data_IF_558939518388
#
_entry.id   IF_558939518388
#
_cell.length_a   1.000
_cell.length_b   1.000
_cell.length_c   1.000
_cell.angle_alpha   90.00
_cell.angle_beta   90.00
_cell.angle_gamma   90.00
#
_symmetry.space_group_name_H-M   'P 1'
#
loop_
_entity.id
_entity.type
_entity.pdbx_description
1 polymer ?
#
# COMPACT_ATOMS: atom_id res chain seq x y z
N UNK A 1 13.24 32.18 43.65
CA UNK A 1 13.35 32.04 43.40
C UNK A 1 13.08 30.75 42.74
N UNK A 2 13.35 30.57 42.62
CA UNK A 2 13.55 29.56 41.67
C UNK A 2 12.27 29.27 41.86
N UNK A 3 11.69 29.29 41.83
CA UNK A 3 10.88 28.79 41.46
C UNK A 3 10.76 28.47 40.50
N UNK A 4 10.91 28.97 39.85
CA UNK A 4 10.50 28.87 38.98
C UNK A 4 10.64 27.71 38.23
N UNK A 5 11.08 27.19 38.50
CA UNK A 5 11.53 26.41 37.86
C UNK A 5 10.75 25.83 37.48
N UNK A 6 10.70 25.37 38.07
CA UNK A 6 10.03 24.90 37.79
C UNK A 6 9.08 23.93 36.88
N UNK A 7 8.81 24.97 37.08
CA UNK A 7 7.80 24.29 36.16
C UNK A 7 7.85 23.94 35.02
N UNK A 8 8.81 24.13 34.61
CA UNK A 8 8.90 23.42 33.78
C UNK A 8 9.41 22.46 33.40
N UNK A 9 9.54 22.29 34.26
CA UNK A 9 10.08 21.13 33.75
C UNK A 9 8.61 20.26 33.77
N UNK A 10 7.99 20.86 33.76
CA UNK A 10 6.83 20.04 32.99
C UNK A 10 6.44 19.49 32.48
N UNK A 11 6.42 20.17 31.66
CA UNK A 11 6.24 19.98 31.06
C UNK A 11 6.52 19.21 29.96
N UNK A 12 6.89 19.04 29.91
CA UNK A 12 7.52 18.65 29.26
C UNK A 12 7.30 17.48 29.09
N UNK A 13 7.21 16.94 29.63
CA UNK A 13 7.08 15.78 29.98
C UNK A 13 5.72 15.58 29.20
N UNK A 14 5.00 15.97 29.19
CA UNK A 14 4.75 15.75 28.61
C UNK A 14 4.31 15.73 27.42
N UNK A 15 4.68 15.81 27.33
CA UNK A 15 4.85 15.70 25.98
C UNK A 15 4.88 14.26 25.79
N UNK A 16 5.80 14.31 26.23
CA UNK A 16 6.12 12.91 25.21
C UNK A 16 5.32 12.37 25.42
N UNK A 17 4.77 12.33 25.82
CA UNK A 17 4.31 11.18 25.70
C UNK A 17 2.83 11.29 24.89
N UNK A 18 2.40 12.23 25.03
CA UNK A 18 1.40 12.09 23.83
C UNK A 18 1.83 11.39 22.97
N UNK A 19 2.73 11.74 22.29
CA UNK A 19 3.56 11.12 21.27
C UNK A 19 2.83 9.92 20.81
N UNK A 20 2.66 9.18 21.59
CA UNK A 20 2.38 8.08 20.96
C UNK A 20 1.58 7.50 21.06
N UNK A 21 0.84 8.41 21.39
CA UNK A 21 -0.43 8.07 21.28
C UNK A 21 -1.01 8.29 19.54
N UNK A 22 0.06 8.93 18.55
CA UNK A 22 0.05 9.24 17.48
C UNK A 22 -0.15 7.84 16.89
N UNK A 23 0.33 6.88 17.39
CA UNK A 23 0.77 6.17 16.56
C UNK A 23 -0.20 4.88 16.69
N UNK A 24 -1.33 5.04 17.22
CA UNK A 24 -2.34 4.12 17.79
C UNK A 24 -3.02 3.99 16.63
N UNK A 25 -3.08 4.37 15.70
CA UNK A 25 -3.99 4.45 14.86
C UNK A 25 -4.03 3.35 14.18
N UNK A 26 -5.30 2.79 13.23
CA UNK A 26 -4.80 1.33 12.63
C UNK A 26 -3.72 1.20 11.55
N UNK A 27 -3.05 0.20 11.59
CA UNK A 27 -1.86 -0.29 10.55
C UNK A 27 -2.42 -0.37 9.55
N UNK A 28 -2.18 0.54 8.62
CA UNK A 28 -2.01 0.22 7.03
C UNK A 28 -1.02 -0.79 6.23
N UNK A 29 -1.28 -1.43 5.17
CA UNK A 29 -0.35 -2.01 4.33
C UNK A 29 -0.39 -1.03 2.72
N UNK A 30 0.36 -1.31 2.29
CA UNK A 30 1.33 -1.11 0.77
C UNK A 30 1.22 -2.23 0.08
N UNK A 31 0.57 -2.12 -0.91
CA UNK A 31 0.71 -2.97 -1.87
C UNK A 31 1.58 -2.31 -3.41
N UNK A 32 2.74 -3.23 -3.69
CA UNK A 32 3.29 -2.45 -4.96
C UNK A 32 4.16 -3.99 -5.90
N UNK A 33 4.27 -3.12 -6.90
CA UNK A 33 4.98 -4.67 -7.93
C UNK A 33 4.82 -3.94 -8.76
N UNK A 34 5.53 -5.21 -9.94
CA UNK A 34 5.70 -4.01 -11.33
C UNK A 34 4.88 -5.21 -12.33
N UNK A 35 4.23 -4.57 -13.10
CA UNK A 35 3.28 -5.03 -14.59
C UNK A 35 4.74 -5.46 -15.59
N UNK A 36 4.71 -6.42 -15.84
CA UNK A 36 5.37 -6.72 -17.00
C UNK A 36 5.09 -7.73 -18.12
N UNK A 37 5.36 -8.29 -19.18
CA UNK A 37 4.94 -8.61 -20.18
C UNK A 37 5.53 -10.54 -19.84
N UNK A 38 5.31 -11.30 -21.02
CA UNK A 38 5.81 -12.71 -20.21
C UNK A 38 7.23 -13.09 -20.31
N UNK A 39 8.03 -11.67 -21.57
CA UNK A 39 9.48 -12.11 -21.38
C UNK A 39 9.78 -11.15 -20.40
N UNK A 40 9.32 -10.91 -19.22
CA UNK A 40 9.81 -9.77 -18.11
C UNK A 40 9.92 -8.70 -18.23
N UNK A 41 9.54 -8.44 -19.56
CA UNK A 41 10.16 -6.71 -19.88
C UNK A 41 8.75 -5.71 -19.42
N UNK A 42 9.31 -4.49 -18.71
CA UNK A 42 8.13 -3.98 -18.00
C UNK A 42 7.22 -3.58 -19.02
N UNK A 43 5.77 -3.16 -18.61
CA UNK A 43 4.59 -3.06 -19.17
C UNK A 43 4.42 -1.37 -18.98
N UNK A 44 5.05 -0.45 -19.48
CA UNK A 44 4.49 1.09 -18.94
C UNK A 44 3.38 1.29 -19.46
N UNK A 45 2.52 2.08 -18.65
CA UNK A 45 1.05 2.71 -18.99
C UNK A 45 0.08 1.49 -19.22
N UNK A 46 0.11 0.10 -18.32
CA UNK A 46 -0.58 -0.85 -17.54
C UNK A 46 -1.53 -0.44 -16.54
N UNK A 47 -2.58 -0.25 -16.81
CA UNK A 47 -3.43 -0.36 -15.74
C UNK A 47 -3.30 -1.03 -14.05
N UNK A 48 -3.45 -0.99 -13.17
CA UNK A 48 -3.51 -2.08 -11.98
C UNK A 48 -5.04 -1.74 -11.58
N UNK A 49 -5.92 -2.79 -11.75
CA UNK A 49 -6.84 -2.53 -10.83
C UNK A 49 -6.84 -3.41 -8.94
N UNK A 50 -7.28 -2.44 -8.38
CA UNK A 50 -7.55 -3.38 -6.89
C UNK A 50 -8.73 -3.19 -6.50
N UNK A 51 -9.49 -4.40 -5.99
CA UNK A 51 -10.72 -4.57 -5.34
C UNK A 51 -10.58 -4.77 -3.93
N UNK A 52 -11.11 -4.65 -3.61
CA UNK A 52 -11.81 -4.80 -1.91
C UNK A 52 -12.71 -5.38 -1.52
N UNK A 53 -12.61 -7.08 -1.34
CA UNK A 53 -13.44 -7.82 -1.39
C UNK A 53 -14.55 -7.53 -0.79
N UNK A 54 -14.32 -6.46 0.07
CA UNK A 54 -15.23 -7.00 1.48
C UNK A 54 -16.41 -5.75 0.81
N UNK A 55 -16.18 -4.36 0.64
CA UNK A 55 -16.70 -3.59 -0.11
C UNK A 55 -17.04 -3.54 -1.52
N UNK A 56 -15.96 -3.95 -2.67
CA UNK A 56 -16.25 -4.56 -3.73
C UNK A 56 -15.87 -2.97 -4.67
N UNK A 57 -15.25 -2.21 -3.69
CA UNK A 57 -14.58 -0.96 -4.47
C UNK A 57 -13.47 -1.13 -5.09
N UNK A 58 -13.34 -0.55 -6.16
CA UNK A 58 -12.30 -0.71 -6.87
C UNK A 58 -11.32 0.61 -7.06
N UNK A 59 -10.03 0.54 -6.99
CA UNK A 59 -9.13 1.30 -7.40
C UNK A 59 -8.24 0.86 -8.33
N UNK A 60 -7.47 1.64 -8.79
CA UNK A 60 -6.69 2.29 -10.34
C UNK A 60 -5.35 2.56 -10.37
N UNK A 61 -4.03 2.36 -10.93
CA UNK A 61 -2.97 2.76 -10.78
C UNK A 61 -2.23 2.19 -12.08
N UNK A 62 -2.36 3.88 -13.11
CA UNK A 62 -1.44 3.47 -13.77
C UNK A 62 0.28 3.17 -13.98
N UNK A 63 0.63 2.23 -14.30
CA UNK A 63 2.35 1.93 -14.29
C UNK A 63 2.72 3.03 -14.79
N UNK A 64 4.00 3.14 -13.77
CA UNK A 64 5.01 3.99 -14.37
C UNK A 64 6.01 3.35 -15.66
N UNK A 65 7.18 4.42 -16.01
CA UNK A 65 7.77 4.08 -17.34
C UNK A 65 8.33 2.64 -17.04
N UNK A 66 8.77 2.77 -15.47
CA UNK A 66 9.32 0.94 -15.03
C UNK A 66 8.43 -0.09 -15.03
N UNK A 67 7.39 0.10 -15.36
CA UNK A 67 6.04 -0.35 -14.50
C UNK A 67 6.01 -0.91 -13.43
N UNK A 68 6.19 -0.21 -12.69
CA UNK A 68 5.78 -0.21 -11.26
C UNK A 68 4.86 0.03 -10.95
N UNK A 69 4.10 -0.27 -9.97
CA UNK A 69 2.59 0.37 -9.56
C UNK A 69 2.85 0.52 -8.18
N UNK A 70 2.03 1.09 -7.10
CA UNK A 70 1.87 0.88 -5.74
C UNK A 70 0.20 1.70 -5.02
N UNK A 71 0.01 0.84 -4.18
CA UNK A 71 -1.49 1.39 -3.52
C UNK A 71 -1.29 1.36 -1.62
N UNK A 72 -1.31 2.23 -1.18
CA UNK A 72 -1.05 2.56 -0.22
C UNK A 72 -2.38 2.65 0.63
N UNK A 73 -2.64 2.57 2.27
CA UNK A 73 -3.12 2.65 3.04
C UNK A 73 -4.35 1.82 2.66
N UNK A 74 -4.37 0.72 2.54
CA UNK A 74 -4.59 -0.69 2.47
C UNK A 74 -4.98 -0.97 3.80
N UNK A 75 -6.17 -1.50 3.76
CA UNK A 75 -6.58 -1.97 5.24
C UNK A 75 -5.70 -3.63 5.63
N UNK A 76 -5.74 -3.80 6.37
CA UNK A 76 -5.05 -5.19 6.66
C UNK A 76 -5.95 -6.40 7.33
N UNK A 77 -7.35 -5.93 6.99
CA UNK A 77 -8.32 -7.13 7.81
C UNK A 77 -8.95 -7.28 6.63
N UNK A 78 -8.53 -6.58 5.04
CA UNK A 78 -9.67 -7.35 4.08
C UNK A 78 -8.32 -7.82 3.06
N UNK A 79 -8.93 -8.85 2.52
CA UNK A 79 -8.40 -9.41 1.26
C UNK A 79 -8.44 -8.42 -0.06
N UNK A 80 -7.53 -7.89 -1.20
CA UNK A 80 -7.80 -7.50 -2.02
C UNK A 80 -7.25 -8.15 -3.33
N UNK A 81 -8.24 -8.06 -4.10
CA UNK A 81 -7.82 -8.85 -5.58
C UNK A 81 -7.26 -8.04 -6.55
N UNK A 82 -5.99 -8.34 -7.01
CA UNK A 82 -5.63 -7.42 -7.69
C UNK A 82 -4.98 -7.89 -9.11
N UNK A 83 -5.43 -7.55 -10.44
CA UNK A 83 -4.59 -7.78 -11.74
C UNK A 83 -4.44 -5.78 -12.87
N UNK A 84 -3.85 -6.87 -13.76
CA UNK A 84 -3.62 -5.63 -14.54
C UNK A 84 -3.78 -5.66 -16.36
N UNK A 85 -4.23 -4.74 -16.58
CA UNK A 85 -4.69 -4.56 -18.02
C UNK A 85 -4.10 -3.69 -18.97
N UNK A 86 -3.81 -4.15 -20.49
CA UNK A 86 -3.27 -3.31 -21.50
C UNK A 86 -3.40 -3.71 -22.39
N UNK A 87 -4.07 -3.22 -23.71
CA UNK A 87 -4.46 -3.10 -24.87
C UNK A 87 -5.53 -4.33 -24.61
N UNK A 88 -6.37 -4.57 -23.69
CA UNK A 88 -7.17 -5.80 -23.94
C UNK A 88 -6.53 -7.07 -23.42
N UNK A 89 -5.93 -6.84 -22.80
CA UNK A 89 -4.69 -8.14 -22.14
C UNK A 89 -4.84 -7.87 -20.66
N UNK A 90 -5.14 -9.12 -20.34
CA UNK A 90 -5.29 -8.60 -18.71
C UNK A 90 -4.49 -10.22 -18.44
N UNK A 91 -3.78 -9.66 -16.97
CA UNK A 91 -3.17 -10.59 -16.13
C UNK A 91 -3.77 -11.70 -15.86
N UNK A 92 -3.55 -13.02 -15.20
CA UNK A 92 -3.93 -13.47 -13.70
C UNK A 92 -4.44 -12.36 -12.57
N UNK A 93 -5.24 -13.06 -11.89
CA UNK A 93 -6.12 -12.09 -10.75
C UNK A 93 -4.80 -12.67 -9.82
N UNK A 94 -4.61 -11.79 -8.65
CA UNK A 94 -3.95 -12.44 -7.50
C UNK A 94 -4.45 -11.73 -6.22
N UNK A 95 -4.16 -12.10 -5.28
CA UNK A 95 -4.86 -12.13 -3.96
C UNK A 95 -3.95 -11.56 -2.68
N UNK A 96 -4.09 -10.14 -2.30
CA UNK A 96 -3.27 -10.03 -1.15
C UNK A 96 -4.10 -10.27 0.24
N UNK A 97 -3.68 -11.35 0.54
CA UNK A 97 -4.59 -11.94 1.81
C UNK A 97 -4.84 -11.24 2.82
N UNK A 98 -5.53 -11.31 4.06
CA UNK A 98 -5.64 -10.54 5.41
C UNK A 98 -4.94 -11.44 6.36
N UNK A 99 -4.10 -12.04 5.76
CA UNK A 99 -3.43 -13.23 6.52
C UNK A 99 -1.90 -12.71 6.27
N UNK A 100 -1.47 -11.80 5.28
CA UNK A 100 -0.25 -11.66 4.78
C UNK A 100 -0.07 -10.53 5.89
N UNK A 101 0.97 -10.39 6.87
CA UNK A 101 1.26 -9.56 7.78
C UNK A 101 2.39 -8.71 7.38
N UNK A 102 2.56 -8.53 6.01
CA UNK A 102 3.80 -7.69 5.83
C UNK A 102 3.27 -6.07 5.55
N UNK A 103 3.94 -5.32 6.02
CA UNK A 103 3.56 -4.04 5.43
C UNK A 103 3.52 -3.70 4.46
N UNK A 104 4.75 -3.80 3.72
CA UNK A 104 4.67 -3.92 2.25
C UNK A 104 4.81 -5.15 1.55
N UNK A 105 3.61 -5.50 0.58
CA UNK A 105 3.92 -6.47 -0.27
C UNK A 105 4.03 -6.54 -1.21
N UNK A 106 5.00 -7.27 -1.72
CA UNK A 106 5.30 -6.94 -3.46
C UNK A 106 4.42 -8.56 -4.48
N UNK A 107 3.60 -7.65 -5.09
CA UNK A 107 3.14 -8.80 -5.84
C UNK A 107 3.17 -8.34 -7.71
N UNK A 108 4.19 -9.04 -8.28
CA UNK A 108 4.65 -8.64 -9.57
C UNK A 108 3.49 -9.54 -10.36
N UNK A 109 2.91 -8.91 -11.73
CA UNK A 109 1.78 -9.29 -12.85
C UNK A 109 2.56 -9.23 -14.12
N UNK A 110 2.21 -10.28 -14.78
CA UNK A 110 2.61 -10.40 -15.88
C UNK A 110 1.21 -10.67 -16.98
N UNK A 111 1.35 -10.03 -17.99
CA UNK A 111 0.20 -10.05 -18.76
C UNK A 111 1.19 -10.64 -20.10
N UNK A 112 0.19 -11.58 -20.82
CA UNK A 112 0.93 -12.48 -22.03
C UNK A 112 0.42 -11.49 -23.15
N UNK A 113 1.03 -10.38 -23.84
CA UNK A 113 0.52 -9.43 -24.53
C UNK A 113 1.94 -9.62 -25.63
N UNK A 114 1.92 -9.06 -27.22
CA UNK A 114 2.97 -9.43 -27.82
C UNK A 114 3.42 -7.69 -27.50
#
# INVERSE_FOLDING_TARGET
MSRKLIAVAMFVVLTGVGLFAANNGPATRTLQGQVMKSSEAPLPGAVVYLKNTKTMSVRSFVADNAGNYRFTSLSPNVDYEIYAEYKGAKSDTKTLSSFDTRATATINLKIHAE
#
